data_IF_817285465678
#
_entry.id   IF_817285465678
#
_cell.length_a   1.000
_cell.length_b   1.000
_cell.length_c   1.000
_cell.angle_alpha   90.00
_cell.angle_beta   90.00
_cell.angle_gamma   90.00
#
_symmetry.space_group_name_H-M   'P 1'
#
loop_
_entity.id
_entity.type
_entity.pdbx_description
1 polymer ?
#
# COMPACT_ATOMS: atom_id res chain seq x y z
N UNK A 1 31.99 18.33 -1.73
CA UNK A 1 30.67 17.11 -2.54
C UNK A 1 29.12 18.17 -3.35
N UNK A 2 28.80 18.10 -4.24
CA UNK A 2 27.66 18.48 -4.78
C UNK A 2 26.19 17.24 -4.92
N UNK A 3 25.53 17.80 -4.47
CA UNK A 3 24.32 17.27 -4.42
C UNK A 3 22.96 18.03 -5.14
N UNK A 4 22.71 17.25 -6.12
CA UNK A 4 21.61 18.03 -6.72
C UNK A 4 20.05 17.23 -6.85
N UNK A 5 19.21 18.18 -5.70
CA UNK A 5 18.06 17.58 -5.96
C UNK A 5 16.64 17.85 -6.89
N UNK A 6 16.71 17.18 -7.56
CA UNK A 6 15.44 16.97 -8.59
C UNK A 6 14.34 16.57 -8.74
N UNK A 7 13.61 16.80 -9.54
CA UNK A 7 11.82 16.17 -9.93
C UNK A 7 10.82 16.87 -9.12
N UNK A 8 9.68 16.28 -8.50
CA UNK A 8 8.74 17.00 -7.39
C UNK A 8 8.13 16.43 -6.40
N UNK A 9 7.31 17.49 -5.05
CA UNK A 9 6.34 16.38 -4.12
C UNK A 9 7.63 16.45 -3.07
N UNK A 10 8.43 17.08 -2.94
CA UNK A 10 9.36 17.23 -1.59
C UNK A 10 11.02 17.18 -1.59
N UNK A 11 10.90 18.22 -2.67
CA UNK A 11 12.62 18.73 -2.69
C UNK A 11 13.29 19.54 -1.93
N UNK A 12 12.70 20.62 -1.68
CA UNK A 12 12.72 21.80 0.10
C UNK A 12 12.87 21.00 0.54
N UNK A 13 12.03 20.47 1.13
CA UNK A 13 11.75 19.66 2.53
C UNK A 13 13.35 18.80 2.82
N UNK A 14 13.50 17.78 1.89
CA UNK A 14 14.72 16.86 0.87
C UNK A 14 15.69 17.71 1.40
N UNK A 15 16.13 19.16 1.11
CA UNK A 15 17.72 20.02 1.37
C UNK A 15 17.56 20.67 2.64
N UNK A 16 16.35 20.74 3.38
CA UNK A 16 16.48 20.91 4.79
C UNK A 16 16.77 20.43 5.58
N UNK A 17 16.50 18.89 5.10
CA UNK A 17 16.98 17.65 5.91
C UNK A 17 18.21 17.16 5.85
N UNK A 18 18.66 17.41 4.67
CA UNK A 18 20.46 17.18 4.43
C UNK A 18 21.04 18.04 4.69
N UNK A 19 20.15 19.09 4.65
CA UNK A 19 21.47 21.08 5.54
C UNK A 19 21.43 20.49 6.53
N UNK A 20 20.76 20.09 7.67
CA UNK A 20 20.72 19.90 9.04
C UNK A 20 21.62 18.14 9.57
N UNK A 21 21.24 17.44 8.71
CA UNK A 21 21.89 16.11 8.60
C UNK A 21 23.69 16.43 8.73
N UNK A 22 24.22 17.23 7.80
CA UNK A 22 25.19 17.15 7.47
C UNK A 22 26.13 18.54 8.47
N UNK A 23 25.21 19.50 8.80
CA UNK A 23 25.76 20.46 9.86
C UNK A 23 25.73 20.24 11.13
N UNK A 24 25.06 18.67 11.57
CA UNK A 24 25.49 17.71 12.44
C UNK A 24 26.33 16.85 12.88
N UNK A 25 27.26 16.60 11.10
CA UNK A 25 28.33 15.77 11.15
C UNK A 25 29.37 16.94 11.40
N UNK A 26 29.21 18.50 11.97
CA UNK A 26 30.09 19.49 11.78
C UNK A 26 30.71 19.46 10.15
N UNK A 27 30.00 19.23 8.81
CA UNK A 27 30.31 20.20 7.78
C UNK A 27 29.54 21.14 7.12
N UNK A 28 30.19 22.02 6.92
CA UNK A 28 29.76 23.19 6.22
C UNK A 28 28.81 23.43 4.69
N UNK A 29 27.62 23.73 4.66
CA UNK A 29 27.01 23.71 3.85
C UNK A 29 26.51 24.60 3.09
N UNK A 30 26.61 24.96 1.62
CA UNK A 30 25.58 26.03 0.69
C UNK A 30 24.68 25.37 0.31
N UNK A 31 23.09 25.44 -0.07
CA UNK A 31 22.10 25.89 -0.52
C UNK A 31 21.96 26.65 -1.57
N UNK A 32 21.69 26.27 -2.95
CA UNK A 32 21.15 26.97 -3.96
C UNK A 32 20.10 26.70 -4.88
N UNK A 33 20.15 26.87 -6.05
CA UNK A 33 19.16 26.32 -6.99
C UNK A 33 20.28 26.61 -8.13
N UNK A 34 19.52 25.58 -9.32
CA UNK A 34 20.42 25.88 -10.92
C UNK A 34 19.26 26.36 -11.63
N UNK A 35 17.89 26.70 -11.33
CA UNK A 35 16.75 27.37 -11.95
C UNK A 35 16.37 28.55 -11.08
N UNK A 36 14.72 27.95 -10.31
CA UNK A 36 14.33 29.27 -9.51
C UNK A 36 13.78 28.90 -8.44
N UNK A 37 14.09 29.40 -7.26
CA UNK A 37 13.43 29.19 -5.80
C UNK A 37 13.35 30.58 -5.01
N UNK A 38 12.43 30.29 -4.10
CA UNK A 38 11.61 31.20 -3.46
C UNK A 38 12.69 31.41 -2.48
N UNK A 39 12.93 32.95 -2.22
CA UNK A 39 13.54 33.96 -1.35
C UNK A 39 13.36 33.63 0.34
N UNK A 40 14.04 32.84 0.71
CA UNK A 40 13.31 32.82 2.45
C UNK A 40 14.14 33.80 3.37
N UNK A 41 13.76 33.65 4.71
CA UNK A 41 14.03 34.90 5.57
C UNK A 41 15.53 35.32 5.70
N UNK A 42 16.29 33.89 5.67
CA UNK A 42 17.25 34.15 5.62
C UNK A 42 18.48 33.81 4.18
N UNK A 43 17.71 33.94 3.31
CA UNK A 43 18.56 33.86 2.07
C UNK A 43 20.07 35.32 1.62
N UNK A 44 20.70 34.60 1.51
CA UNK A 44 21.42 35.80 0.81
C UNK A 44 21.52 36.22 -0.84
N UNK A 45 20.94 37.08 -1.32
CA UNK A 45 20.45 37.67 -2.34
C UNK A 45 21.87 38.48 -3.20
N UNK A 46 22.33 37.85 -4.08
CA UNK A 46 23.35 38.74 -5.18
C UNK A 46 24.57 38.45 -4.32
N UNK A 47 25.07 37.68 -3.27
CA UNK A 47 26.22 37.86 -2.38
C UNK A 47 27.36 37.24 -3.40
N UNK A 48 28.42 38.09 -2.73
CA UNK A 48 29.84 38.08 -2.69
C UNK A 48 30.26 36.51 -1.79
N UNK A 49 31.26 36.63 -2.58
CA UNK A 49 31.89 35.06 -2.09
C UNK A 49 32.37 35.50 -0.35
N UNK A 50 32.66 36.25 0.09
CA UNK A 50 33.17 36.63 1.13
C UNK A 50 31.74 36.64 2.58
N UNK A 51 30.87 37.22 1.63
CA UNK A 51 29.52 36.97 2.49
C UNK A 51 29.26 35.49 2.60
N UNK A 52 29.09 35.09 1.39
CA UNK A 52 29.00 33.68 1.96
C UNK A 52 29.37 32.82 2.82
N UNK A 53 31.22 32.52 2.74
CA UNK A 53 32.15 32.23 3.72
C UNK A 53 31.44 33.21 4.93
N UNK A 54 31.42 34.01 5.60
CA UNK A 54 31.08 34.52 6.20
C UNK A 54 29.65 34.65 6.90
N UNK A 55 28.77 34.10 6.38
CA UNK A 55 27.63 33.48 6.78
C UNK A 55 27.72 31.80 7.37
N UNK A 56 28.40 31.18 6.34
CA UNK A 56 28.83 29.83 6.66
C UNK A 56 29.88 29.57 8.00
N UNK A 57 31.09 30.69 8.43
CA UNK A 57 31.70 30.60 9.61
C UNK A 57 30.98 30.91 10.77
N UNK A 58 30.05 31.70 10.44
CA UNK A 58 29.06 31.68 11.53
C UNK A 58 27.67 30.88 12.13
N UNK A 59 27.13 30.14 11.00
CA UNK A 59 25.88 29.51 10.88
C UNK A 59 26.46 28.04 10.97
N UNK A 60 27.28 27.75 10.41
CA UNK A 60 27.67 26.67 9.65
C UNK A 60 26.86 25.91 8.54
N UNK A 61 26.25 26.62 7.95
CA UNK A 61 25.75 27.08 6.32
C UNK A 61 24.84 28.17 6.22
N UNK A 62 25.05 28.56 4.36
CA UNK A 62 24.53 29.85 3.61
C UNK A 62 23.59 29.59 2.79
N UNK A 63 22.02 30.43 2.92
CA UNK A 63 21.15 29.87 1.63
C UNK A 63 21.61 31.08 0.83
N UNK A 64 22.32 30.99 -0.86
CA UNK A 64 22.35 32.07 -1.53
C UNK A 64 21.81 31.68 -2.83
N UNK A 65 21.52 33.17 -3.86
CA UNK A 65 21.67 32.66 -4.90
C UNK A 65 21.44 34.42 -5.37
N UNK A 66 21.64 34.52 -6.69
CA UNK A 66 21.52 35.89 -7.58
C UNK A 66 19.66 36.09 -7.99
N UNK A 67 19.42 37.37 -7.60
CA UNK A 67 18.18 37.80 -7.94
C UNK A 67 17.75 37.70 -9.19
N UNK A 68 16.26 37.17 -8.90
CA UNK A 68 15.13 36.76 -10.88
C UNK A 68 14.29 37.34 -10.16
N UNK A 69 13.32 37.43 -11.55
CA UNK A 69 11.89 38.19 -11.75
C UNK A 69 11.10 37.17 -10.19
N UNK A 70 10.02 37.96 -10.16
CA UNK A 70 9.14 37.65 -8.87
C UNK A 70 9.67 36.94 -7.58
N UNK A 71 10.55 37.82 -6.90
CA UNK A 71 11.11 37.80 -6.11
C UNK A 71 11.92 36.30 -5.45
N UNK A 72 12.56 35.81 -6.59
CA UNK A 72 12.94 34.34 -6.80
C UNK A 72 14.57 34.30 -6.67
N UNK A 73 15.47 33.68 -6.20
CA UNK A 73 16.70 33.58 -6.62
C UNK A 73 16.79 32.16 -7.64
N UNK A 74 18.21 32.86 -8.41
CA UNK A 74 18.73 31.63 -9.56
C UNK A 74 19.77 31.46 -9.65
N UNK A 75 20.93 30.73 -10.09
CA UNK A 75 22.04 29.93 -10.36
C UNK A 75 22.66 31.12 -9.36
N UNK A 76 23.70 30.92 -8.68
CA UNK A 76 25.04 31.50 -8.16
C UNK A 76 25.61 31.93 -9.72
N UNK A 77 26.82 32.54 -9.73
CA UNK A 77 27.94 32.57 -10.70
C UNK A 77 28.32 31.08 -11.03
N UNK A 78 29.19 31.02 -12.17
CA UNK A 78 29.75 29.08 -12.51
C UNK A 78 31.19 29.35 -11.46
N UNK A 79 31.67 30.48 -11.99
CA UNK A 79 33.18 30.32 -11.13
C UNK A 79 32.96 30.66 -9.82
N UNK A 80 32.21 31.80 -9.48
CA UNK A 80 31.82 31.53 -7.74
C UNK A 80 31.71 30.12 -7.21
N UNK A 81 30.17 29.41 -7.75
CA UNK A 81 30.44 28.27 -7.70
C UNK A 81 31.86 27.17 -7.28
N UNK A 82 32.00 27.18 -8.79
CA UNK A 82 33.53 26.77 -8.51
C UNK A 82 34.82 26.91 -7.40
N UNK A 83 34.67 28.19 -7.35
CA UNK A 83 35.68 28.62 -5.92
C UNK A 83 35.32 28.03 -4.84
N UNK A 84 33.60 28.50 -4.44
CA UNK A 84 33.35 28.14 -3.35
C UNK A 84 33.08 25.85 -2.89
N UNK A 85 33.41 25.23 -4.25
CA UNK A 85 33.51 24.14 -4.19
C UNK A 85 34.60 23.37 -3.18
N UNK A 86 35.88 24.00 -3.33
CA UNK A 86 37.00 24.03 -2.54
C UNK A 86 37.11 24.39 -1.39
N UNK A 87 36.46 25.13 -0.92
CA UNK A 87 36.34 25.24 0.37
C UNK A 87 34.94 24.83 1.12
N UNK A 88 33.70 24.47 0.81
CA UNK A 88 32.28 23.61 1.44
C UNK A 88 32.21 22.45 1.03
N UNK A 89 32.31 21.79 2.27
CA UNK A 89 32.14 20.34 2.05
C UNK A 89 30.62 19.92 1.76
N UNK A 90 29.33 20.37 1.54
CA UNK A 90 28.35 20.41 0.75
C UNK A 90 27.69 21.26 0.16
N UNK A 91 27.75 21.19 -1.10
CA UNK A 91 26.68 22.26 -2.29
C UNK A 91 25.32 21.11 -2.38
N UNK A 92 24.45 21.76 -1.88
CA UNK A 92 22.83 21.33 -1.93
C UNK A 92 22.24 22.35 -3.36
N UNK A 93 21.59 21.90 -4.24
CA UNK A 93 21.68 22.36 -5.02
C UNK A 93 20.17 21.76 -5.33
N UNK A 94 18.98 23.26 -5.62
CA UNK A 94 17.49 22.69 -5.42
C UNK A 94 17.44 22.65 -7.36
N UNK A 95 17.10 21.98 -7.88
CA UNK A 95 16.65 21.72 -9.49
C UNK A 95 15.39 21.56 -10.25
N UNK A 96 14.76 22.20 -11.02
CA UNK A 96 13.74 21.26 -11.69
C UNK A 96 12.66 21.51 -10.68
N UNK A 97 12.30 23.06 -11.20
CA UNK A 97 10.92 23.23 -10.54
C UNK A 97 9.60 22.41 -10.85
N UNK A 98 8.75 22.21 -10.06
CA UNK A 98 7.38 21.89 -9.90
C UNK A 98 6.46 22.30 -10.18
N UNK A 99 6.11 23.69 -9.80
CA UNK A 99 5.38 24.31 -9.52
C UNK A 99 4.28 24.35 -8.32
N UNK A 100 4.89 23.65 -7.70
CA UNK A 100 4.08 22.73 -6.25
C UNK A 100 3.59 21.82 -6.27
N UNK A 101 3.06 21.05 -7.83
CA UNK A 101 2.52 19.78 -8.07
C UNK A 101 4.23 18.92 -7.91
N UNK A 102 2.83 18.02 -7.14
CA UNK A 102 3.47 16.47 -6.72
C UNK A 102 4.11 15.69 -7.60
N UNK A 103 3.64 15.94 -8.84
CA UNK A 103 4.60 14.81 -10.02
C UNK A 103 4.67 15.76 -10.91
N UNK A 104 5.71 15.65 -11.46
CA UNK A 104 6.53 16.23 -12.85
C UNK A 104 7.03 15.42 -13.88
N UNK A 105 6.78 15.82 -15.42
CA UNK A 105 7.60 15.42 -16.29
C UNK A 105 8.74 16.69 -17.01
N UNK A 106 9.90 15.95 -17.23
CA UNK A 106 11.18 16.38 -17.59
C UNK A 106 10.71 17.38 -18.86
N UNK A 107 10.86 18.32 -19.04
CA UNK A 107 10.57 18.89 -20.44
C UNK A 107 12.40 18.57 -21.08
N UNK A 108 12.11 19.18 -22.10
CA UNK A 108 13.32 18.34 -22.98
C UNK A 108 14.73 18.67 -22.69
N UNK A 109 14.95 19.93 -22.31
CA UNK A 109 15.98 21.17 -21.59
C UNK A 109 15.87 20.73 -20.05
N UNK A 110 15.22 19.70 -19.60
CA UNK A 110 15.47 19.47 -17.85
C UNK A 110 15.74 17.88 -17.65
N UNK A 111 16.21 17.50 -16.83
CA UNK A 111 16.85 18.72 -15.97
C UNK A 111 17.87 19.37 -15.82
N UNK A 112 18.15 20.50 -15.58
CA UNK A 112 19.15 21.41 -15.30
C UNK A 112 20.44 21.21 -13.98
N UNK A 113 21.14 20.26 -14.54
CA UNK A 113 21.79 19.51 -13.37
C UNK A 113 23.30 20.72 -13.85
N UNK A 114 24.00 20.66 -12.78
CA UNK A 114 25.25 21.75 -12.46
C UNK A 114 26.44 20.39 -13.10
N UNK A 115 27.23 20.20 -14.02
CA UNK A 115 28.02 19.25 -14.25
C UNK A 115 28.91 19.05 -13.20
N UNK A 116 29.36 19.26 -12.88
CA UNK A 116 30.12 18.82 -11.81
C UNK A 116 29.76 18.33 -10.36
N UNK A 117 28.25 17.75 -10.51
CA UNK A 117 27.41 17.34 -9.48
C UNK A 117 27.54 15.94 -8.93
N UNK A 118 28.02 15.58 -8.05
CA UNK A 118 28.64 14.06 -7.36
C UNK A 118 27.51 13.58 -7.60
N UNK A 119 26.15 13.75 -6.77
CA UNK A 119 24.83 12.41 -6.40
C UNK A 119 23.63 13.77 -6.77
N UNK A 120 22.94 12.48 -7.66
CA UNK A 120 21.48 13.51 -8.05
C UNK A 120 20.20 12.36 -7.11
N UNK A 121 19.73 13.22 -6.19
CA UNK A 121 18.24 13.03 -5.82
C UNK A 121 17.34 13.56 -6.26
N UNK A 122 16.65 12.20 -6.99
CA UNK A 122 15.24 12.19 -7.81
C UNK A 122 14.03 12.09 -6.82
N UNK A 123 12.95 13.22 -6.79
CA UNK A 123 12.14 13.31 -5.78
C UNK A 123 11.02 12.80 -6.64
N UNK A 124 10.03 12.04 -6.16
CA UNK A 124 8.60 11.92 -6.65
C UNK A 124 7.89 11.86 -5.50
N UNK A 125 6.43 11.86 -5.13
CA UNK A 125 5.72 11.81 -4.60
C UNK A 125 4.47 10.97 -4.71
N UNK A 126 3.90 10.20 -3.67
CA UNK A 126 2.48 9.48 -4.18
C UNK A 126 1.05 10.05 -3.88
N UNK A 127 1.48 11.73 -3.85
CA UNK A 127 0.15 12.82 -3.24
C UNK A 127 -0.41 12.74 -4.58
N UNK A 128 0.22 12.38 -5.78
CA UNK A 128 -0.80 12.40 -6.98
C UNK A 128 -1.58 11.34 -7.60
N UNK A 129 -1.57 10.27 -6.77
CA UNK A 129 -2.47 9.06 -6.90
C UNK A 129 -3.85 9.36 -6.79
N UNK A 130 -4.69 8.81 -7.56
CA UNK A 130 -6.18 9.09 -7.86
C UNK A 130 -6.30 10.02 -7.88
N UNK A 131 -5.33 10.66 -8.35
CA UNK A 131 -5.89 12.42 -9.25
C UNK A 131 -5.81 12.32 -10.69
N UNK A 132 -6.39 13.28 -11.11
CA UNK A 132 -6.57 13.84 -12.83
C UNK A 132 -4.88 13.93 -12.84
N UNK A 133 -4.95 13.61 -14.19
CA UNK A 133 -3.33 14.16 -15.00
C UNK A 133 -2.86 15.30 -14.82
N UNK A 134 -4.03 16.20 -15.25
CA UNK A 134 -3.72 17.55 -15.41
C UNK A 134 -3.76 18.46 -14.13
N UNK A 135 -4.41 18.46 -13.20
CA UNK A 135 -4.30 18.22 -11.96
C UNK A 135 -2.78 18.63 -11.63
N UNK A 136 -2.10 17.44 -11.06
CA UNK A 136 -1.09 16.82 -10.56
C UNK A 136 0.43 16.34 -11.02
N UNK A 137 0.57 16.82 -12.48
CA UNK A 137 1.88 16.56 -13.58
C UNK A 137 2.13 17.87 -13.79
N UNK A 138 3.23 18.38 -13.19
CA UNK A 138 3.90 19.50 -13.86
C UNK A 138 4.56 18.94 -15.56
N UNK A 139 3.97 19.76 -16.11
CA UNK A 139 4.72 19.47 -17.80
C UNK A 139 3.35 18.26 -18.59
N UNK A 140 2.06 18.34 -18.10
CA UNK A 140 1.53 17.09 -18.38
C UNK A 140 1.15 17.13 -19.92
N UNK A 141 1.29 18.32 -20.45
CA UNK A 141 0.72 18.23 -21.91
C UNK A 141 1.79 17.24 -22.77
N UNK A 142 3.34 17.54 -22.35
CA UNK A 142 4.41 16.88 -22.82
C UNK A 142 4.27 15.39 -22.90
N UNK A 143 3.60 15.06 -21.23
CA UNK A 143 3.40 13.63 -21.25
C UNK A 143 2.30 12.55 -21.77
N UNK A 144 1.20 13.52 -21.94
CA UNK A 144 0.27 12.95 -23.17
C UNK A 144 0.54 12.96 -24.43
N UNK A 145 1.83 13.98 -24.74
CA UNK A 145 2.09 13.88 -26.65
C UNK A 145 2.69 12.80 -26.65
N UNK A 146 3.58 11.79 -25.48
CA UNK A 146 4.56 10.94 -25.83
C UNK A 146 3.83 9.78 -24.87
N UNK A 147 2.65 9.42 -24.76
CA UNK A 147 2.29 8.55 -23.95
C UNK A 147 0.80 8.32 -24.12
N UNK A 148 -0.10 7.37 -24.48
CA UNK A 148 -1.52 6.78 -24.90
C UNK A 148 -2.35 7.38 -23.60
N UNK A 149 -2.22 7.89 -22.60
CA UNK A 149 -3.25 8.54 -21.49
C UNK A 149 -3.52 9.84 -21.71
N UNK A 150 -4.66 10.17 -21.20
CA UNK A 150 -5.74 11.42 -21.35
C UNK A 150 -5.58 12.76 -20.08
N UNK A 151 -5.51 13.73 -20.09
CA UNK A 151 -5.64 14.55 -19.37
C UNK A 151 -6.48 14.32 -18.04
N UNK A 152 -7.90 13.86 -18.06
CA UNK A 152 -8.48 13.37 -16.82
C UNK A 152 -8.33 11.73 -16.10
N UNK A 153 -7.38 10.84 -16.91
CA UNK A 153 -7.10 9.32 -16.44
C UNK A 153 -6.50 10.35 -15.22
N UNK A 154 -6.70 8.92 -13.96
CA UNK A 154 -6.63 9.23 -12.57
C UNK A 154 -5.10 8.67 -12.99
N UNK A 155 -3.89 9.33 -11.80
CA UNK A 155 -2.78 8.69 -12.19
C UNK A 155 -2.23 7.36 -11.14
N UNK A 156 -1.81 6.80 -11.39
CA UNK A 156 -1.21 5.75 -10.87
C UNK A 156 0.07 5.22 -10.63
N UNK A 157 0.17 4.25 -9.60
CA UNK A 157 1.87 4.07 -9.66
C UNK A 157 2.92 3.76 -10.44
N UNK A 158 2.33 2.72 -11.64
CA UNK A 158 2.55 2.64 -13.03
C UNK A 158 3.19 4.30 -13.65
N UNK A 159 2.35 5.05 -13.80
CA UNK A 159 2.58 6.33 -14.21
C UNK A 159 3.95 7.13 -13.38
N UNK A 160 3.61 7.20 -12.33
CA UNK A 160 4.91 7.45 -11.56
C UNK A 160 6.20 7.07 -11.81
N UNK A 161 6.42 5.87 -12.05
CA UNK A 161 7.35 4.53 -11.86
C UNK A 161 7.86 4.97 -13.87
N UNK A 162 7.13 5.39 -14.77
CA UNK A 162 7.35 5.78 -15.81
C UNK A 162 7.95 7.17 -16.13
N UNK A 163 7.44 8.26 -15.08
CA UNK A 163 8.16 9.56 -15.12
C UNK A 163 9.65 9.01 -14.17
N UNK A 164 9.35 8.51 -13.63
CA UNK A 164 11.13 7.87 -12.90
C UNK A 164 11.67 7.32 -13.99
N UNK A 165 11.42 6.50 -14.81
CA UNK A 165 12.38 5.69 -16.18
C UNK A 165 12.85 7.02 -16.98
N UNK A 166 11.53 8.12 -17.34
CA UNK A 166 11.82 9.16 -18.54
C UNK A 166 12.71 9.81 -18.08
N UNK A 167 13.03 10.28 -16.45
CA UNK A 167 14.32 10.97 -15.80
C UNK A 167 15.58 10.06 -16.19
N UNK A 168 15.25 9.02 -15.66
CA UNK A 168 16.43 7.93 -15.87
C UNK A 168 17.38 8.29 -17.02
N UNK A 169 16.35 7.77 -18.00
CA UNK A 169 16.79 8.10 -19.25
C UNK A 169 17.25 8.98 -19.76
N UNK A 170 16.90 10.38 -18.92
CA UNK A 170 17.81 11.90 -20.01
C UNK A 170 18.93 11.55 -18.74
N UNK A 171 19.53 11.07 -17.51
CA UNK A 171 20.27 11.46 -16.88
C UNK A 171 21.77 9.87 -17.27
N UNK A 172 21.33 9.17 -17.90
CA UNK A 172 22.05 7.62 -18.38
C UNK A 172 23.41 8.29 -18.56
N UNK A 173 23.03 9.15 -19.82
CA UNK A 173 24.55 9.71 -19.86
C UNK A 173 25.40 10.91 -19.26
N UNK A 174 25.53 10.84 -18.23
CA UNK A 174 25.80 11.67 -16.88
C UNK A 174 26.86 10.72 -15.98
N UNK A 175 26.73 9.60 -16.19
CA UNK A 175 27.67 8.77 -15.43
C UNK A 175 27.58 9.04 -13.91
N UNK A 176 26.76 9.64 -13.65
CA UNK A 176 26.50 10.01 -11.77
C UNK A 176 25.91 9.23 -11.27
N UNK A 177 25.84 8.82 -9.35
CA UNK A 177 24.98 8.61 -8.70
C UNK A 177 23.24 8.97 -8.87
N UNK A 178 22.84 8.19 -9.03
CA UNK A 178 21.29 8.19 -8.49
C UNK A 178 20.97 8.09 -7.40
N UNK A 179 20.04 8.63 -6.55
CA UNK A 179 19.07 8.09 -5.56
C UNK A 179 17.59 8.28 -6.11
N UNK A 180 17.05 7.67 -5.85
CA UNK A 180 15.30 8.01 -6.11
C UNK A 180 15.04 8.04 -4.15
N UNK A 181 13.81 8.63 -4.22
CA UNK A 181 13.24 8.70 -3.17
C UNK A 181 11.80 9.23 -3.05
N UNK A 182 10.44 8.44 -3.12
CA UNK A 182 9.20 8.28 -3.04
C UNK A 182 8.52 8.92 -1.76
N UNK A 183 7.88 10.05 -2.07
CA UNK A 183 7.31 10.66 -0.58
C UNK A 183 6.15 9.95 -0.74
N UNK A 184 5.17 10.12 0.45
CA UNK A 184 4.27 10.22 1.15
C UNK A 184 3.31 9.13 0.21
N UNK A 185 4.02 7.50 0.75
CA UNK A 185 3.93 6.17 0.33
C UNK A 185 3.24 5.91 1.77
N UNK A 186 1.48 5.94 1.51
CA UNK A 186 0.45 5.66 2.71
C UNK A 186 0.18 4.04 2.69
N UNK A 187 0.31 3.54 4.03
CA UNK A 187 0.32 2.51 4.15
C UNK A 187 0.88 1.14 3.17
N UNK A 188 0.84 -0.52 3.74
CA UNK A 188 2.19 -1.55 3.52
C UNK A 188 2.07 -1.20 1.98
N UNK A 189 1.38 -1.52 1.15
CA UNK A 189 1.31 -1.53 -0.27
C UNK A 189 1.97 -0.65 -1.15
N UNK A 190 1.41 0.92 -0.55
CA UNK A 190 2.49 1.84 -1.45
C UNK A 190 3.90 2.03 -0.63
N UNK A 191 3.98 1.87 0.37
CA UNK A 191 5.43 1.33 0.49
C UNK A 191 6.40 0.39 0.24
N UNK A 192 5.85 -0.69 -0.34
CA UNK A 192 6.62 -1.58 -1.09
C UNK A 192 6.70 -1.04 -2.10
N UNK A 193 5.27 -0.15 -3.59
CA UNK A 193 6.20 0.08 -4.14
C UNK A 193 6.87 1.13 -4.74
N UNK A 194 6.76 2.25 -3.45
CA UNK A 194 8.01 3.19 -3.32
C UNK A 194 9.40 2.49 -2.80
N UNK A 195 9.39 1.64 -1.98
CA UNK A 195 10.62 0.98 -2.53
C UNK A 195 11.04 -0.19 -3.27
N UNK A 196 10.39 -0.44 -4.42
CA UNK A 196 10.16 -0.92 -5.43
C UNK A 196 10.71 0.24 -6.53
N UNK A 197 9.96 0.96 -6.57
CA UNK A 197 10.77 2.33 -7.63
C UNK A 197 12.10 2.45 -7.05
N UNK A 198 12.39 2.78 -5.93
CA UNK A 198 13.75 3.22 -5.17
C UNK A 198 14.81 2.95 -5.68
N UNK A 199 14.50 1.34 -5.66
CA UNK A 199 15.43 0.06 -5.89
C UNK A 199 15.47 -0.22 -7.44
N UNK A 200 14.50 0.62 -8.33
CA UNK A 200 14.50 0.29 -10.05
C UNK A 200 13.98 -1.49 -9.98
N UNK A 201 13.31 -2.18 -9.57
CA UNK A 201 12.65 -3.24 -9.56
C UNK A 201 11.45 -3.49 -10.01
N UNK A 202 11.38 -4.60 -10.73
CA UNK A 202 9.58 -4.37 -11.56
C UNK A 202 8.67 -4.42 -10.58
N UNK A 203 7.54 -3.75 -10.68
CA UNK A 203 6.42 -2.96 -9.90
C UNK A 203 5.61 -4.61 -10.62
N UNK A 204 5.66 -4.97 -11.85
CA UNK A 204 5.16 -6.00 -11.98
C UNK A 204 4.60 -7.11 -10.76
N UNK A 205 6.24 -7.77 -10.60
CA UNK A 205 5.74 -8.98 -9.40
C UNK A 205 4.98 -8.54 -8.01
N UNK A 206 4.38 -7.45 -7.90
CA UNK A 206 3.26 -7.29 -6.68
C UNK A 206 2.06 -7.20 -8.09
N UNK A 207 1.07 -7.80 -6.87
CA UNK A 207 -0.07 -7.44 -6.76
C UNK A 207 -0.83 -6.83 -6.14
N UNK A 208 -1.46 -5.70 -6.27
CA UNK A 208 -2.52 -4.87 -5.26
C UNK A 208 -3.09 -5.29 -4.44
N UNK A 209 -3.64 -6.47 -4.63
CA UNK A 209 -4.84 -7.82 -4.14
C UNK A 209 -4.29 -8.44 -3.17
N UNK A 210 -3.18 -8.91 -3.00
CA UNK A 210 -2.54 -9.20 -1.70
C UNK A 210 -2.31 -8.53 -0.78
N UNK A 211 -2.80 -6.98 -0.78
CA UNK A 211 -2.58 -6.24 0.76
C UNK A 211 -4.04 -5.72 0.75
N UNK A 212 -5.05 -6.40 0.19
CA UNK A 212 -6.20 -6.32 0.64
C UNK A 212 -6.51 -6.92 2.60
N UNK A 213 -6.69 -6.05 3.52
CA UNK A 213 -7.58 -7.06 4.46
C UNK A 213 -8.09 -7.99 4.73
N UNK A 214 -7.66 -8.89 6.18
CA UNK A 214 -8.41 -9.88 5.81
C UNK A 214 -10.54 -9.66 5.38
N UNK A 215 -11.27 -10.36 5.20
CA UNK A 215 -12.53 -10.18 4.87
C UNK A 215 -13.38 -10.47 6.33
N UNK A 216 -14.28 -9.31 6.43
CA UNK A 216 -15.05 -9.22 7.37
C UNK A 216 -16.15 -10.07 6.77
N UNK A 217 -16.92 -11.15 8.00
CA UNK A 217 -17.87 -11.94 7.94
C UNK A 217 -19.22 -11.10 8.84
N UNK A 218 -20.29 -10.18 8.35
CA UNK A 218 -21.16 -9.89 9.35
C UNK A 218 -22.44 -10.83 9.24
N UNK A 219 -22.31 -11.21 10.62
CA UNK A 219 -24.08 -12.54 10.78
C UNK A 219 -24.84 -11.72 11.90
N UNK A 220 -25.89 -11.26 10.54
CA UNK A 220 -26.99 -10.92 11.02
C UNK A 220 -28.06 -12.23 11.88
N UNK A 221 -28.38 -12.04 13.14
CA UNK A 221 -29.00 -13.41 13.57
C UNK A 221 -28.11 -14.50 14.71
N UNK A 222 -27.65 -14.26 15.52
CA UNK A 222 -27.19 -14.72 16.83
C UNK A 222 -27.91 -16.68 17.25
N UNK A 223 -28.48 -17.13 16.25
CA UNK A 223 -28.93 -18.25 16.58
C UNK A 223 -27.90 -19.91 16.17
N UNK A 224 -28.38 -20.28 16.73
CA UNK A 224 -27.37 -21.69 16.63
C UNK A 224 -26.47 -22.07 15.52
N UNK A 225 -27.32 -21.93 14.42
CA UNK A 225 -26.31 -21.87 12.99
C UNK A 225 -25.36 -20.78 13.13
N UNK A 226 -25.36 -19.36 13.37
CA UNK A 226 -24.86 -18.51 13.67
C UNK A 226 -23.46 -19.15 14.60
N UNK A 227 -23.32 -19.50 15.75
CA UNK A 227 -22.34 -20.09 16.55
C UNK A 227 -21.18 -21.14 15.37
N UNK A 228 -22.04 -22.01 14.73
CA UNK A 228 -21.13 -22.86 14.16
C UNK A 228 -20.56 -21.88 12.77
N UNK A 229 -21.27 -20.79 12.21
CA UNK A 229 -20.58 -20.22 11.33
C UNK A 229 -19.44 -19.11 11.74
N UNK A 230 -19.50 -18.83 13.23
CA UNK A 230 -18.41 -17.83 13.45
C UNK A 230 -17.58 -18.55 13.49
N UNK A 231 -17.31 -19.87 14.56
CA UNK A 231 -16.30 -21.13 14.49
C UNK A 231 -15.29 -21.16 13.50
N UNK A 232 -16.03 -21.70 12.38
CA UNK A 232 -15.56 -22.31 11.13
C UNK A 232 -14.89 -20.62 10.37
N UNK A 233 -15.86 -19.80 10.60
CA UNK A 233 -15.21 -18.54 10.01
C UNK A 233 -13.95 -17.59 10.68
N UNK A 234 -13.61 -17.95 11.74
CA UNK A 234 -12.68 -17.53 12.64
C UNK A 234 -11.25 -18.54 12.64
N UNK A 235 -11.70 -20.04 12.19
CA UNK A 235 -10.40 -20.92 11.50
C UNK A 235 -10.04 -20.44 10.07
N UNK A 236 -10.80 -19.45 9.60
CA UNK A 236 -10.49 -19.50 8.14
C UNK A 236 -10.09 -17.90 8.03
N UNK A 237 -10.03 -17.28 9.28
CA UNK A 237 -8.91 -16.11 9.71
C UNK A 237 -9.89 -14.80 8.43
N UNK A 238 -11.69 -14.63 8.96
CA UNK A 238 -12.55 -14.13 8.59
C UNK A 238 -11.98 -13.14 9.97
N UNK A 239 -12.70 -11.61 10.01
CA UNK A 239 -12.96 -10.96 10.85
C UNK A 239 -14.73 -10.97 11.55
N UNK A 240 -15.11 -11.03 12.09
CA UNK A 240 -16.28 -11.74 12.79
C UNK A 240 -16.91 -10.40 13.43
N UNK A 241 -18.40 -10.12 13.06
CA UNK A 241 -19.19 -9.10 13.46
C UNK A 241 -20.58 -10.03 13.60
N UNK A 242 -21.10 -10.47 15.19
CA UNK A 242 -22.31 -10.59 15.19
C UNK A 242 -23.29 -9.77 15.78
N UNK A 243 -24.50 -9.82 15.23
CA UNK A 243 -25.59 -8.45 15.43
C UNK A 243 -27.11 -9.66 15.51
N UNK A 244 -27.39 -9.02 16.72
CA UNK A 244 -28.92 -10.05 17.06
C UNK A 244 -29.48 -9.07 17.95
N UNK A 245 -30.68 -8.86 18.20
CA UNK A 245 -31.29 -7.57 18.91
C UNK A 245 -31.52 -8.84 20.28
N UNK A 246 -31.46 -9.73 20.57
CA UNK A 246 -31.49 -10.45 22.07
C UNK A 246 -30.18 -11.02 22.56
N UNK A 247 -30.12 -10.30 23.67
CA UNK A 247 -29.40 -9.72 24.68
C UNK A 247 -29.06 -11.83 24.91
N UNK A 248 -29.94 -12.41 25.43
CA UNK A 248 -29.52 -14.01 25.26
C UNK A 248 -28.96 -14.96 24.50
N UNK A 249 -28.77 -14.40 23.18
CA UNK A 249 -28.17 -14.81 21.96
C UNK A 249 -27.04 -13.98 21.38
N UNK A 250 -27.10 -12.53 21.61
CA UNK A 250 -25.63 -11.71 21.04
C UNK A 250 -25.04 -11.19 22.44
N UNK A 251 -24.17 -12.66 22.87
CA UNK A 251 -23.29 -12.47 24.24
C UNK A 251 -22.05 -12.93 23.84
N UNK A 252 -21.12 -12.50 24.54
CA UNK A 252 -19.71 -13.00 24.38
C UNK A 252 -19.26 -14.66 24.63
N UNK A 253 -20.44 -15.29 25.74
CA UNK A 253 -20.86 -16.73 26.37
C UNK A 253 -21.26 -17.59 24.96
N UNK A 254 -21.94 -17.15 24.16
CA UNK A 254 -21.99 -17.69 23.06
C UNK A 254 -21.71 -17.57 21.80
N UNK A 255 -20.33 -16.69 21.72
CA UNK A 255 -19.58 -15.98 20.73
C UNK A 255 -18.33 -15.64 21.22
N UNK A 256 -17.77 -16.97 21.90
CA UNK A 256 -16.18 -16.06 22.69
C UNK A 256 -15.26 -16.11 21.72
N UNK A 257 -15.40 -16.58 20.05
CA UNK A 257 -13.90 -16.23 19.51
C UNK A 257 -14.62 -14.93 18.63
N UNK A 258 -15.78 -14.19 18.61
CA UNK A 258 -16.26 -13.89 17.32
C UNK A 258 -15.61 -12.32 18.08
N UNK A 259 -14.98 -11.68 16.97
CA UNK A 259 -13.91 -10.18 16.92
C UNK A 259 -15.19 -9.02 17.76
N UNK A 260 -16.41 -9.18 17.67
CA UNK A 260 -17.01 -8.20 17.96
C UNK A 260 -18.65 -8.92 18.26
N UNK A 261 -19.63 -8.50 18.75
CA UNK A 261 -21.18 -8.89 19.31
C UNK A 261 -21.08 -7.69 19.58
N UNK A 262 -22.71 -7.48 19.03
CA UNK A 262 -23.27 -6.20 19.10
C UNK A 262 -24.92 -7.08 19.36
N UNK A 263 -25.14 -6.68 20.57
CA UNK A 263 -26.59 -6.45 21.07
C UNK A 263 -27.55 -5.24 20.63
N UNK A 264 -28.02 -5.79 19.65
CA UNK A 264 -29.06 -4.11 19.18
C UNK A 264 -29.93 -4.42 17.90
N UNK A 265 -31.16 -3.61 17.77
CA UNK A 265 -31.94 -3.75 16.72
C UNK A 265 -31.77 -4.33 15.16
N UNK A 266 -31.94 -4.58 14.60
CA UNK A 266 -31.55 -4.60 12.97
C UNK A 266 -31.78 -3.34 12.37
N UNK A 267 -32.57 -2.83 13.09
CA UNK A 267 -33.00 -1.47 12.31
C UNK A 267 -31.52 -0.74 12.36
N UNK A 268 -31.01 -0.65 13.18
CA UNK A 268 -29.67 0.30 13.31
C UNK A 268 -28.25 -0.64 13.40
N UNK A 269 -28.64 -1.80 12.49
CA UNK A 269 -27.57 -2.84 12.49
C UNK A 269 -25.95 -2.24 11.42
N UNK A 270 -26.55 -1.41 10.95
CA UNK A 270 -25.32 -0.25 9.45
C UNK A 270 -24.77 0.28 10.51
N UNK A 271 -24.56 0.45 11.44
CA UNK A 271 -23.53 1.43 12.63
C UNK A 271 -22.44 0.54 12.77
N UNK A 272 -22.49 -1.04 12.34
CA UNK A 272 -21.52 -1.70 12.30
C UNK A 272 -20.74 -2.31 11.58
N UNK A 273 -21.83 -1.61 10.13
CA UNK A 273 -21.04 -2.55 8.79
C UNK A 273 -19.59 -1.90 8.54
N UNK A 274 -18.72 -2.54 8.20
CA UNK A 274 -17.49 -2.31 7.41
C UNK A 274 -17.69 -1.62 6.23
N UNK A 275 -16.95 -1.11 5.81
CA UNK A 275 -16.20 0.06 4.10
C UNK A 275 -16.26 -0.67 3.34
N UNK A 276 -15.24 -1.65 3.76
CA UNK A 276 -14.63 -2.84 2.93
C UNK A 276 -15.43 -3.57 1.84
N UNK A 277 -15.00 -3.13 0.66
CA UNK A 277 -15.58 -4.15 -0.72
C UNK A 277 -15.80 -5.76 -0.46
N UNK A 278 -14.83 -6.30 0.07
CA UNK A 278 -14.47 -7.77 0.47
C UNK A 278 -15.56 -8.30 1.76
N UNK A 279 -16.35 -7.42 2.47
CA UNK A 279 -17.07 -7.97 3.13
C UNK A 279 -17.98 -9.02 2.85
N UNK A 280 -18.37 -9.89 3.98
CA UNK A 280 -19.38 -10.57 3.46
C UNK A 280 -20.50 -10.89 4.85
N UNK A 281 -22.13 -10.57 4.02
CA UNK A 281 -23.24 -10.55 4.86
C UNK A 281 -23.99 -11.86 4.81
N UNK A 282 -24.39 -12.46 5.94
CA UNK A 282 -24.70 -13.82 6.13
C UNK A 282 -25.76 -13.37 7.37
N UNK A 283 -26.79 -13.83 6.53
CA UNK A 283 -28.64 -13.46 7.21
C UNK A 283 -29.17 -14.76 7.46
N UNK A 284 -28.93 -14.80 8.75
CA UNK A 284 -29.42 -15.98 9.78
C UNK A 284 -30.18 -15.89 11.07
N UNK A 285 -31.50 -14.96 10.61
CA UNK A 285 -32.42 -14.51 11.92
C UNK A 285 -33.39 -15.56 12.00
N UNK A 286 -34.23 -15.16 13.18
CA UNK A 286 -35.30 -15.95 13.50
C UNK A 286 -36.44 -16.36 12.69
N UNK A 287 -36.78 -15.21 11.49
CA UNK A 287 -37.67 -15.33 10.80
C UNK A 287 -38.06 -14.54 9.52
N UNK A 288 -38.81 -14.46 8.70
CA UNK A 288 -39.22 -13.91 7.56
C UNK A 288 -39.15 -12.14 7.63
N UNK A 289 -39.71 -11.78 8.92
CA UNK A 289 -39.66 -10.10 8.86
C UNK A 289 -38.24 -9.89 9.04
N UNK A 290 -37.54 -10.29 10.18
CA UNK A 290 -36.13 -9.49 10.35
C UNK A 290 -35.17 -10.07 9.01
N UNK A 291 -35.38 -11.17 8.40
CA UNK A 291 -34.55 -11.60 7.37
C UNK A 291 -34.80 -10.91 5.83
N UNK A 292 -35.81 -10.24 5.63
CA UNK A 292 -36.04 -9.03 4.83
C UNK A 292 -35.59 -7.33 5.20
N UNK A 293 -36.42 -7.21 6.40
CA UNK A 293 -35.24 -6.17 7.30
C UNK A 293 -33.35 -5.89 6.71
N UNK A 294 -33.06 -7.59 7.26
CA UNK A 294 -31.64 -7.58 7.20
C UNK A 294 -31.18 -7.50 5.72
N UNK A 295 -32.25 -7.53 4.60
CA UNK A 295 -31.41 -7.96 3.44
C UNK A 295 -31.49 -6.59 2.75
N UNK A 296 -32.60 -5.66 3.01
CA UNK A 296 -32.79 -4.48 2.45
C UNK A 296 -31.56 -3.59 3.21
N UNK A 297 -31.30 -3.64 4.04
CA UNK A 297 -30.33 -2.57 4.71
C UNK A 297 -28.80 -3.12 4.04
N UNK A 298 -28.61 -4.54 3.27
CA UNK A 298 -27.42 -4.80 2.74
C UNK A 298 -27.28 -4.73 1.13
N UNK A 299 -28.23 -5.14 0.45
CA UNK A 299 -28.59 -5.91 -0.39
C UNK A 299 -27.90 -4.60 -1.37
N UNK A 300 -28.13 -3.12 -1.15
CA UNK A 300 -27.55 -1.85 -1.65
C UNK A 300 -25.73 -1.78 -1.88
N UNK A 301 -25.37 -2.37 -0.88
CA UNK A 301 -24.08 -1.99 -0.57
C UNK A 301 -23.10 -2.62 -1.50
N UNK A 302 -22.08 -2.43 -1.47
CA UNK A 302 -21.11 -2.95 -2.52
C UNK A 302 -20.05 -3.86 -1.79
N UNK A 303 -20.60 -5.41 -1.47
CA UNK A 303 -19.60 -6.28 -1.07
C UNK A 303 -19.55 -7.45 -1.68
N UNK A 304 -18.58 -8.36 -1.20
CA UNK A 304 -18.57 -9.53 -2.20
C UNK A 304 -19.15 -10.79 -1.85
N UNK A 305 -20.54 -10.98 -0.54
CA UNK A 305 -21.19 -11.86 -0.44
C UNK A 305 -22.39 -10.77 0.20
N UNK A 306 -23.79 -11.67 -0.05
CA UNK A 306 -24.42 -11.70 0.57
C UNK A 306 -25.41 -12.97 0.66
N UNK A 307 -25.59 -13.54 1.45
CA UNK A 307 -26.25 -14.68 1.49
C UNK A 307 -27.39 -14.35 3.09
N UNK A 308 -28.71 -15.46 2.06
CA UNK A 308 -29.97 -15.56 3.33
C UNK A 308 -30.46 -16.56 3.37
N UNK A 309 -30.68 -17.07 4.78
CA UNK A 309 -31.25 -18.15 4.56
C UNK A 309 -32.84 -18.55 4.59
N UNK A 310 -33.02 -19.37 3.76
CA UNK A 310 -34.45 -19.88 3.99
C UNK A 310 -34.79 -21.15 2.76
N UNK A 311 -36.11 -21.71 2.93
CA UNK A 311 -36.68 -22.45 2.49
C UNK A 311 -36.83 -21.66 0.81
N UNK A 312 -36.61 -22.34 -0.57
CA UNK A 312 -36.86 -21.39 -1.48
C UNK A 312 -38.36 -21.17 -2.21
N UNK A 313 -39.42 -21.77 -1.28
CA UNK A 313 -40.49 -21.18 -1.02
C UNK A 313 -41.02 -19.70 -0.63
N UNK A 314 -40.37 -19.59 1.01
CA UNK A 314 -39.18 -18.47 1.58
C UNK A 314 -38.64 -16.98 1.23
N UNK A 315 -37.23 -18.13 -0.07
CA UNK A 315 -36.85 -16.71 -0.79
C UNK A 315 -37.75 -15.96 -1.60
N UNK A 316 -38.30 -17.18 -2.60
CA UNK A 316 -39.32 -16.67 -3.47
C UNK A 316 -40.06 -15.16 -2.91
N UNK A 317 -41.49 -15.59 -2.05
CA UNK A 317 -41.74 -14.93 -1.65
C UNK A 317 -40.61 -13.47 -0.94
N UNK A 318 -40.14 -13.65 -0.28
CA UNK A 318 -39.08 -12.50 -0.08
C UNK A 318 -38.30 -11.43 -1.36
N UNK A 319 -37.57 -12.20 -2.17
CA UNK A 319 -37.66 -11.56 -3.83
C UNK A 319 -39.20 -10.82 -4.21
N UNK A 320 -40.25 -11.39 -4.56
CA UNK A 320 -41.23 -10.71 -5.00
C UNK A 320 -41.74 -9.81 -4.05
N UNK A 321 -41.84 -9.59 -3.31
CA UNK A 321 -41.64 -8.33 -2.21
C UNK A 321 -40.90 -7.11 -2.84
N UNK A 322 -39.51 -7.98 -3.13
CA UNK A 322 -38.74 -6.57 -2.95
C UNK A 322 -38.62 -6.02 -4.37
N UNK A 323 -39.05 -7.06 -5.60
CA UNK A 323 -39.15 -6.12 -6.65
C UNK A 323 -40.50 -5.42 -6.89
N UNK A 324 -41.43 -5.83 -5.83
CA UNK A 324 -42.80 -5.20 -5.86
C UNK A 324 -42.11 -3.65 -4.78
N UNK A 325 -41.53 -3.58 -4.13
CA UNK A 325 -40.97 -2.53 -3.62
C UNK A 325 -39.91 -1.56 -4.67
N UNK A 326 -39.25 -2.18 -5.80
CA UNK A 326 -38.96 -1.19 -6.49
C UNK A 326 -37.44 -1.51 -6.65
N UNK A 327 -36.87 -2.48 -6.53
CA UNK A 327 -35.67 -3.39 -5.73
C UNK A 327 -35.07 -3.77 -7.68
N UNK A 328 -34.44 -4.05 -7.72
CA UNK A 328 -33.85 -4.37 -9.24
C UNK A 328 -33.77 -5.82 -9.46
N UNK A 329 -33.72 -6.38 -10.69
CA UNK A 329 -33.10 -7.57 -10.56
C UNK A 329 -31.81 -8.24 -10.36
N UNK A 330 -31.34 -7.04 -10.84
CA UNK A 330 -29.59 -7.09 -10.78
C UNK A 330 -29.30 -7.21 -9.47
N UNK A 331 -29.86 -6.66 -8.59
CA UNK A 331 -28.84 -6.48 -7.01
C UNK A 331 -30.13 -7.84 -6.31
N UNK A 332 -31.15 -8.22 -6.74
CA UNK A 332 -31.78 -9.47 -6.12
C UNK A 332 -30.83 -10.94 -6.70
N UNK A 333 -30.20 -10.65 -7.89
CA UNK A 333 -29.59 -11.56 -8.60
C UNK A 333 -28.11 -11.86 -7.83
N UNK A 334 -27.07 -10.72 -7.07
CA UNK A 334 -26.48 -10.74 -6.40
C UNK A 334 -26.50 -11.48 -4.80
N UNK A 335 -27.94 -12.35 -4.59
CA UNK A 335 -27.73 -12.63 -2.96
C UNK A 335 -28.05 -14.12 -3.59
N UNK A 336 -27.53 -14.85 -2.86
CA UNK A 336 -27.11 -15.97 -2.29
C UNK A 336 -28.63 -16.83 -1.52
N UNK A 337 -29.20 -17.31 -2.01
CA UNK A 337 -30.88 -17.18 -1.34
C UNK A 337 -31.10 -18.88 -2.24
N UNK A 338 -31.37 -19.80 -1.34
CA UNK A 338 -30.64 -20.42 0.07
C UNK A 338 -29.52 -20.23 -0.22
N UNK A 339 -28.87 -19.94 1.25
CA UNK A 339 -28.03 -19.75 1.45
C UNK A 339 -26.62 -20.59 1.34
N UNK A 340 -25.36 -21.05 1.05
CA UNK A 340 -24.57 -22.04 1.09
C UNK A 340 -24.66 -22.81 -0.49
N UNK A 341 -23.67 -24.06 -0.52
CA UNK A 341 -23.67 -24.78 -1.58
C UNK A 341 -24.37 -25.84 -1.28
N UNK A 342 -25.50 -26.58 -2.31
CA UNK A 342 -26.45 -27.61 -2.05
C UNK A 342 -25.46 -28.97 -1.94
N UNK A 343 -24.83 -29.17 -0.67
CA UNK A 343 -24.46 -30.74 0.02
C UNK A 343 -25.24 -31.11 0.39
N UNK A 344 -26.38 -31.07 0.26
CA UNK A 344 -27.70 -31.58 1.04
C UNK A 344 -27.54 -31.64 2.91
N UNK A 345 -27.00 -30.41 3.61
CA UNK A 345 -26.50 -30.55 4.42
C UNK A 345 -27.67 -30.36 5.78
N UNK A 346 -27.91 -30.79 6.87
CA UNK A 346 -29.12 -31.16 7.80
C UNK A 346 -28.52 -30.61 9.32
N UNK A 347 -27.84 -31.04 9.41
CA UNK A 347 -27.33 -30.45 10.82
C UNK A 347 -26.64 -28.61 10.77
N UNK A 348 -26.92 -27.95 11.76
CA UNK A 348 -26.44 -26.71 11.86
C UNK A 348 -24.95 -26.43 11.61
N UNK A 349 -24.20 -27.62 11.68
CA UNK A 349 -22.47 -27.72 11.63
C UNK A 349 -22.15 -27.99 10.08
N UNK A 350 -23.14 -28.64 9.56
CA UNK A 350 -23.07 -28.97 8.29
C UNK A 350 -23.71 -27.90 7.48
N UNK A 351 -24.90 -27.15 7.63
CA UNK A 351 -25.30 -26.03 6.98
C UNK A 351 -24.22 -24.90 7.31
N UNK A 352 -23.71 -24.98 8.42
CA UNK A 352 -22.28 -23.56 8.43
C UNK A 352 -21.14 -24.17 7.81
N UNK A 353 -20.85 -25.22 6.97
CA UNK A 353 -19.73 -25.71 6.11
C UNK A 353 -20.19 -25.19 4.65
N UNK A 354 -21.64 -25.68 4.38
CA UNK A 354 -22.25 -25.22 3.51
C UNK A 354 -22.43 -23.86 3.17
N UNK A 355 -22.20 -23.11 3.46
CA UNK A 355 -22.44 -21.53 4.22
C UNK A 355 -21.26 -21.08 3.77
N UNK A 356 -19.81 -21.43 4.22
CA UNK A 356 -18.98 -21.53 4.52
C UNK A 356 -17.65 -21.92 3.37
N UNK A 357 -18.15 -23.01 2.42
CA UNK A 357 -17.77 -23.21 1.57
C UNK A 357 -18.65 -22.69 0.12
N UNK A 358 -19.38 -21.88 0.03
CA UNK A 358 -19.87 -21.08 -1.08
C UNK A 358 -18.95 -19.89 -0.06
N UNK A 359 -18.72 -19.39 0.41
CA UNK A 359 -18.30 -17.74 0.59
C UNK A 359 -16.51 -18.26 0.42
N UNK A 360 -16.20 -19.64 0.66
CA UNK A 360 -14.49 -19.58 0.39
C UNK A 360 -14.38 -19.47 -1.14
N UNK A 361 -15.77 -20.74 -2.18
CA UNK A 361 -15.61 -20.32 -3.62
C UNK A 361 -15.88 -19.28 -3.87
N UNK A 362 -16.63 -18.56 -3.53
CA UNK A 362 -16.58 -17.06 -4.14
C UNK A 362 -15.18 -15.85 -4.15
N UNK A 363 -14.73 -15.91 -2.76
CA UNK A 363 -13.70 -15.09 -2.12
C UNK A 363 -12.78 -15.67 -2.88
N UNK A 364 -12.25 -16.39 -2.93
CA UNK A 364 -10.77 -17.11 -3.87
C UNK A 364 -11.20 -17.05 -5.50
N UNK A 365 -12.02 -16.86 -5.88
CA UNK A 365 -12.21 -16.66 -7.35
C UNK A 365 -11.70 -15.03 -7.52
N UNK A 366 -11.74 -13.95 -6.92
CA UNK A 366 -11.75 -12.81 -6.07
C UNK A 366 -10.37 -12.26 -5.71
N UNK A 367 -10.05 -13.16 -4.96
CA UNK A 367 -8.11 -12.86 -5.07
C UNK A 367 -8.29 -13.00 -3.39
N UNK A 368 -6.97 -13.20 -2.99
CA UNK A 368 -6.49 -14.15 -2.03
C UNK A 368 -5.66 -13.47 -1.02
N UNK A 369 -6.11 -12.58 0.14
CA UNK A 369 -5.38 -11.70 0.96
C UNK A 369 -5.83 -12.70 2.44
N UNK A 370 -4.77 -12.76 2.93
CA UNK A 370 -4.79 -13.86 3.99
C UNK A 370 -3.91 -12.68 5.40
N UNK A 371 -3.34 -11.23 4.76
CA UNK A 371 -2.61 -10.62 5.04
C UNK A 371 -4.07 -10.28 6.17
N UNK A 372 -2.71 -10.12 8.05
CA UNK A 372 -3.63 -9.92 8.77
C UNK A 372 -3.46 -8.06 8.98
N UNK A 373 -4.75 -7.67 10.05
CA UNK A 373 -4.51 -6.48 10.21
C UNK A 373 -3.62 -5.52 11.06
N UNK A 374 -2.93 -6.79 11.50
CA UNK A 374 -1.72 -6.01 12.36
C UNK A 374 -0.44 -5.95 11.35
N UNK A 375 -0.43 -6.92 10.18
CA UNK A 375 0.42 -6.76 9.03
C UNK A 375 -0.04 -5.12 8.15
N UNK A 376 -0.91 -5.20 7.71
CA UNK A 376 -1.23 -3.84 6.86
C UNK A 376 -0.91 -2.37 7.95
N UNK A 377 -0.85 -2.60 9.46
CA UNK A 377 -0.58 -1.42 10.42
C UNK A 377 0.85 -1.80 11.03
N UNK A 378 1.65 -2.47 10.44
CA UNK A 378 3.31 -2.59 10.69
C UNK A 378 3.31 -1.11 10.83
N UNK A 379 4.35 -0.39 11.79
CA UNK A 379 4.82 0.43 11.93
C UNK A 379 6.40 0.90 12.58
N UNK A 380 7.05 -0.46 12.19
CA UNK A 380 8.22 -0.98 12.57
C UNK A 380 9.06 -1.26 11.31
N UNK A 381 9.96 -0.76 11.41
CA UNK A 381 11.27 -1.68 10.42
C UNK A 381 11.53 -3.21 10.54
N UNK A 382 11.51 -3.24 9.07
CA UNK A 382 11.66 -4.82 9.14
C UNK A 382 11.58 -5.53 7.33
N UNK A 383 11.24 -6.51 7.33
CA UNK A 383 11.57 -6.90 6.04
C UNK A 383 10.57 -7.96 5.50
N UNK A 384 9.97 -7.06 4.89
CA UNK A 384 8.21 -7.94 3.97
C UNK A 384 8.88 -9.26 2.95
N UNK A 385 8.70 -10.65 3.27
CA UNK A 385 8.68 -11.50 3.02
C UNK A 385 7.56 -11.75 1.92
N UNK A 386 7.19 -12.17 0.70
CA UNK A 386 6.58 -12.60 -0.64
C UNK A 386 6.53 -13.67 -1.12
N UNK A 387 5.71 -14.47 -1.53
CA UNK A 387 5.65 -16.06 -1.99
C UNK A 387 5.36 -15.19 -3.66
N UNK A 388 6.25 -15.13 -4.46
CA UNK A 388 6.48 -14.57 -5.96
C UNK A 388 5.46 -15.38 -7.08
N UNK A 389 6.44 -16.83 -6.69
CA UNK A 389 6.26 -17.74 -7.29
C UNK A 389 5.88 -19.14 -6.52
N UNK A 390 5.33 -20.14 -6.91
CA UNK A 390 5.08 -21.27 -6.38
C UNK A 390 4.93 -22.52 -7.47
N UNK A 391 5.71 -23.47 -7.35
CA UNK A 391 5.62 -24.10 -8.03
C UNK A 391 5.76 -26.37 -7.83
N UNK A 392 4.95 -26.97 -8.05
CA UNK A 392 4.71 -28.33 -6.74
C UNK A 392 3.61 -28.04 -5.81
N UNK A 393 3.76 -28.79 -5.19
CA UNK A 393 2.51 -29.01 -3.92
C UNK A 393 3.71 -28.12 -2.62
N UNK A 394 3.02 -26.69 -2.58
CA UNK A 394 3.76 -26.04 -0.56
C UNK A 394 2.39 -25.83 -0.29
N UNK A 395 2.59 -25.68 1.10
CA UNK A 395 1.33 -25.30 1.83
C UNK A 395 0.04 -24.03 1.56
N UNK A 396 1.11 -22.68 1.37
CA UNK A 396 0.76 -21.56 0.81
C UNK A 396 1.18 -21.16 -0.57
N UNK A 397 -0.18 -20.24 -0.94
CA UNK A 397 -0.26 -20.00 -2.29
C UNK A 397 0.96 -18.56 -2.37
N UNK A 398 0.89 -18.32 -3.74
CA UNK A 398 1.38 -17.05 -4.41
C UNK A 398 0.56 -15.91 -3.64
N UNK A 399 1.31 -14.81 -3.11
CA UNK A 399 0.59 -13.55 -2.73
C UNK A 399 0.70 -13.93 -0.72
N UNK A 400 1.37 -15.26 -0.63
CA UNK A 400 1.33 -15.21 0.90
C UNK A 400 2.41 -14.06 1.62
N UNK A 401 2.54 -13.67 3.03
CA UNK A 401 3.08 -12.77 3.44
C UNK A 401 3.54 -12.79 4.45
N UNK A 402 4.96 -12.84 4.88
CA UNK A 402 5.44 -12.74 6.03
C UNK A 402 5.94 -11.89 6.65
N UNK A 403 6.09 -10.79 7.77
CA UNK A 403 7.11 -9.82 8.18
C UNK A 403 8.28 -9.96 9.44
N UNK A 404 9.07 -9.48 8.82
CA UNK A 404 9.90 -10.10 9.98
C UNK A 404 10.79 -8.45 10.49
N UNK A 405 10.49 -8.63 11.66
CA UNK A 405 10.92 -6.80 12.25
C UNK A 405 12.35 -7.55 12.67
N UNK A 406 13.31 -5.97 12.87
CA UNK A 406 14.84 -6.29 13.48
C UNK A 406 14.97 -7.11 14.69
N UNK A 407 13.46 -6.85 15.39
CA UNK A 407 13.74 -7.49 16.74
C UNK A 407 13.37 -9.18 16.73
N UNK A 408 13.56 -9.37 15.49
CA UNK A 408 12.87 -10.80 15.45
C UNK A 408 11.44 -11.36 15.54
N UNK A 409 10.71 -10.76 16.01
CA UNK A 409 9.46 -10.69 15.86
C UNK A 409 8.67 -10.96 14.21
N UNK A 410 7.76 -11.98 14.13
CA UNK A 410 7.04 -12.43 13.47
C UNK A 410 5.69 -12.11 13.13
N UNK A 411 5.26 -11.62 11.99
CA UNK A 411 3.64 -11.40 11.59
C UNK A 411 3.61 -11.74 10.17
N UNK A 412 2.75 -12.85 9.94
CA UNK A 412 1.98 -13.43 9.15
C UNK A 412 3.08 -15.02 9.08
N UNK A 413 2.67 -15.64 7.53
CA UNK A 413 3.17 -16.75 7.61
C UNK A 413 3.33 -17.08 6.40
N UNK A 414 4.82 -17.61 6.10
CA UNK A 414 4.85 -17.78 4.13
C UNK A 414 4.97 -19.50 4.12
N UNK A 415 4.32 -20.24 5.03
CA UNK A 415 3.79 -21.97 5.42
C UNK A 415 4.61 -22.42 5.96
N UNK A 416 4.87 -22.14 7.40
CA UNK A 416 5.83 -22.87 8.35
C UNK A 416 7.00 -23.59 7.78
N UNK A 417 7.32 -24.25 8.97
CA UNK A 417 8.30 -25.61 8.51
C UNK A 417 9.70 -25.02 8.13
N UNK A 418 10.51 -25.60 7.68
CA UNK A 418 12.13 -25.31 7.99
C UNK A 418 12.64 -24.28 6.63
N UNK A 419 11.87 -24.13 5.32
CA UNK A 419 11.52 -23.12 4.51
C UNK A 419 11.03 -21.79 5.61
N UNK A 420 10.38 -21.60 5.99
CA UNK A 420 10.06 -20.78 6.81
C UNK A 420 11.22 -20.03 7.68
N UNK A 421 11.82 -21.00 8.37
CA UNK A 421 12.63 -20.92 9.27
C UNK A 421 14.36 -20.23 8.36
N UNK A 422 14.39 -20.65 6.90
CA UNK A 422 15.27 -19.97 6.59
C UNK A 422 15.51 -19.15 5.79
N UNK A 423 14.16 -18.53 5.52
CA UNK A 423 13.25 -16.84 4.84
C UNK A 423 13.32 -16.62 6.31
N UNK A 424 13.05 -16.46 7.31
CA UNK A 424 13.61 -15.58 8.78
C UNK A 424 15.12 -15.23 8.78
N UNK A 425 15.65 -15.88 8.55
CA UNK A 425 17.10 -15.82 8.81
C UNK A 425 18.42 -15.00 7.41
N UNK A 426 16.80 -15.56 6.49
CA UNK A 426 17.72 -14.74 5.24
C UNK A 426 17.17 -13.32 5.18
N UNK A 427 16.13 -12.74 5.74
CA UNK A 427 15.33 -11.64 6.12
C UNK A 427 16.10 -10.69 7.18
N UNK A 428 16.87 -11.11 7.91
CA UNK A 428 17.58 -11.01 8.88
C UNK A 428 19.06 -9.96 8.47
N UNK A 429 19.36 -10.45 7.52
CA UNK A 429 20.36 -10.38 6.66
C UNK A 429 20.13 -9.43 5.60
N UNK A 430 18.91 -8.89 4.85
CA UNK A 430 18.88 -8.24 4.12
C UNK A 430 18.52 -6.80 4.20
N UNK A 431 18.86 -5.84 2.80
CA UNK A 431 19.24 -4.43 3.04
C UNK A 431 18.63 -4.06 1.46
N UNK A 432 18.49 -4.41 0.86
CA UNK A 432 17.97 -4.44 -0.47
C UNK A 432 17.01 -5.64 -1.02
N UNK A 433 16.16 -4.78 -2.09
CA UNK A 433 15.10 -6.05 -2.46
C UNK A 433 15.72 -7.31 -3.25
N UNK A 434 15.68 -8.36 -2.69
CA UNK A 434 16.35 -9.58 -3.45
C UNK A 434 15.31 -10.68 -3.58
N UNK A 435 15.53 -11.94 -3.91
CA UNK A 435 14.48 -12.64 -4.55
C UNK A 435 15.52 -13.85 -4.37
N UNK A 436 15.04 -15.14 -4.12
CA UNK A 436 15.73 -16.22 -3.60
C UNK A 436 14.63 -17.12 -3.88
N UNK A 437 14.99 -18.10 -4.77
CA UNK A 437 14.45 -19.46 -4.64
C UNK A 437 14.91 -20.29 -3.10
N UNK A 438 13.56 -21.64 -3.03
CA UNK A 438 13.49 -22.54 -2.05
C UNK A 438 13.09 -23.49 -2.67
N UNK A 439 13.38 -24.87 -2.23
CA UNK A 439 13.17 -26.33 -2.73
C UNK A 439 13.35 -27.03 -1.35
N UNK A 440 11.91 -27.82 -1.43
CA UNK A 440 11.63 -28.69 -0.35
C UNK A 440 12.06 -29.77 -0.64
N UNK A 441 13.30 -29.94 -0.25
CA UNK A 441 14.21 -31.29 0.03
C UNK A 441 13.30 -31.85 0.57
N UNK A 442 12.61 -33.31 -0.27
CA UNK A 442 12.11 -34.58 0.66
C UNK A 442 13.14 -35.28 1.23
N UNK A 443 14.56 -35.31 1.47
CA UNK A 443 15.46 -36.00 2.34
C UNK A 443 15.45 -36.02 3.32
N UNK A 444 14.75 -34.92 4.26
CA UNK A 444 14.89 -34.84 6.15
C UNK A 444 13.03 -34.79 6.30
N UNK A 445 12.19 -34.54 5.03
CA UNK A 445 10.77 -34.32 5.65
C UNK A 445 10.40 -35.89 5.82
N UNK A 446 11.25 -37.00 5.72
CA UNK A 446 10.56 -38.91 5.18
C UNK A 446 10.73 -38.96 6.80
N UNK A 447 11.24 -38.60 7.42
CA UNK A 447 11.30 -38.75 8.72
C UNK A 447 10.11 -38.47 10.09
N UNK A 448 9.54 -37.35 9.54
CA UNK A 448 8.25 -36.33 10.69
C UNK A 448 7.07 -37.04 9.43
N UNK A 449 7.18 -36.99 8.41
CA UNK A 449 5.95 -37.40 7.62
C UNK A 449 5.18 -36.89 6.65
N UNK A 450 5.66 -35.41 6.18
CA UNK A 450 5.45 -33.91 5.82
C UNK A 450 5.83 -34.14 4.60
N UNK A 451 5.60 -34.66 3.14
CA UNK A 451 6.02 -34.62 2.25
C UNK A 451 6.03 -33.68 1.08
N UNK A 452 5.93 -32.29 1.47
CA UNK A 452 5.71 -31.31 0.59
C UNK A 452 6.72 -31.08 -0.75
N UNK A 453 6.46 -31.41 -2.21
CA UNK A 453 7.86 -31.82 -3.16
C UNK A 453 7.35 -30.78 -4.12
N UNK A 454 7.43 -29.42 -3.75
CA UNK A 454 7.64 -27.83 -4.26
C UNK A 454 8.75 -26.91 -4.21
N UNK A 455 8.60 -25.68 -4.48
CA UNK A 455 9.71 -24.91 -4.51
C UNK A 455 9.14 -23.54 -4.50
N UNK A 456 9.39 -22.82 -3.80
CA UNK A 456 8.85 -20.89 -3.82
C UNK A 456 9.93 -20.33 -3.79
N UNK A 457 9.59 -18.61 -5.08
CA UNK A 457 10.39 -17.62 -5.30
C UNK A 457 9.73 -17.04 -4.23
N UNK A 458 11.13 -16.56 -3.18
CA UNK A 458 10.18 -15.34 -2.18
C UNK A 458 11.17 -14.29 -2.67
N UNK A 459 10.06 -12.67 -2.77
CA UNK A 459 10.91 -11.62 -2.48
C UNK A 459 10.82 -10.82 -1.33
N UNK A 460 11.97 -10.53 -0.99
CA UNK A 460 12.49 -9.90 0.26
C UNK A 460 12.63 -8.82 0.39
N UNK A 461 11.78 -7.48 0.79
CA UNK A 461 11.80 -5.86 0.33
C UNK A 461 11.65 -5.74 1.41
N UNK A 462 13.14 -4.96 1.74
CA UNK A 462 13.58 -4.23 3.72
C UNK A 462 12.37 -2.79 3.43
N UNK A 463 11.67 -2.37 4.23
CA UNK A 463 11.16 -1.14 4.70
C UNK A 463 11.18 -0.67 5.94
N UNK A 464 11.30 0.66 6.34
CA UNK A 464 11.62 1.34 7.09
C UNK A 464 10.94 2.25 7.46
N UNK A 465 10.26 2.74 8.22
CA UNK A 465 8.98 3.15 9.10
C UNK A 465 10.00 4.53 9.80
N UNK A 466 9.98 5.71 8.79
CA UNK A 466 10.29 6.50 9.83
C UNK A 466 9.59 7.59 10.89
#
# INVERSE_FOLDING_TARGET
MIISVIGSGGKTTKIKELKDQYISENKTVLITTSTHMKIEEDTLVNPTYQQIMSCINEKGYCHAGQLSENNKITSLDHNLINQLKNEIDIILIEADGSKGLPAKYPRNDEPVILPNTDTIILITSFLALGKPIKDVIHGYEQFLNETNYNENDLVTIFMIDQLIKIYLKKLALMNKKILIQVNEANGLYQKVMAKMIEEQYDLSLINSNWFVAQPHLVILGAGHVSQYVCQIAQLLDFYTIVIDDRIEFANEKLFPEANEVHCISYHDAQRYFPNEKNTCFVIVTRGHKDDKLCLKKVIDIESLYVGMIGSRKKVKKTFDDLLNEGYSQDLINRVHAPIGLDIHAVTPGEIAISIMAEIIDIKNKYQYSSISKELLNVHQDGVLCIITKKTGSTPRNVGSTMFVTQDTSIIGSIGGGSIEHQVILDALKTQHITKKHYELNNNEGAKLGMICGGSNDVLFIPLYFS
#
